data_IF_497024340182
#
_entry.id   IF_497024340182
#
_cell.length_a   1.000
_cell.length_b   1.000
_cell.length_c   1.000
_cell.angle_alpha   90.00
_cell.angle_beta   90.00
_cell.angle_gamma   90.00
#
_symmetry.space_group_name_H-M   'P 1'
#
loop_
_entity.id
_entity.type
_entity.pdbx_description
1 polymer ?
#
# COMPACT_ATOMS: atom_id res chain seq x y z
N UNK A 1 -21.74 12.12 14.29
CA UNK A 1 -20.68 13.02 13.82
C UNK A 1 -19.84 11.60 14.04
N UNK A 2 -19.25 11.24 12.75
CA UNK A 2 -17.88 10.09 12.94
C UNK A 2 -16.74 11.23 12.35
N UNK A 3 -15.38 11.60 12.86
CA UNK A 3 -14.71 12.33 12.64
C UNK A 3 -14.14 11.62 11.34
N UNK A 4 -13.47 12.17 10.31
CA UNK A 4 -12.89 11.84 9.14
C UNK A 4 -11.80 11.27 9.92
N UNK A 5 -11.74 10.18 9.57
CA UNK A 5 -10.29 9.24 10.05
C UNK A 5 -9.40 9.73 9.61
N UNK A 6 -8.54 10.65 10.06
CA UNK A 6 -7.00 11.32 9.10
C UNK A 6 -5.80 10.14 8.63
N UNK A 7 -6.51 8.57 9.71
CA UNK A 7 -5.18 7.57 9.47
C UNK A 7 -5.50 7.31 8.24
N UNK A 8 -4.30 6.49 7.54
CA UNK A 8 -4.35 5.61 6.44
C UNK A 8 -5.43 4.45 6.57
N UNK A 9 -5.76 4.46 5.59
CA UNK A 9 -6.82 2.95 5.70
C UNK A 9 -5.73 2.01 4.56
N UNK A 10 -5.37 1.01 5.28
CA UNK A 10 -4.61 -0.11 4.82
C UNK A 10 -5.39 -1.37 4.48
N UNK A 11 -5.62 -1.77 3.31
CA UNK A 11 -6.95 -3.55 3.27
C UNK A 11 -5.85 -4.72 2.12
N UNK A 12 -4.96 -5.28 2.73
CA UNK A 12 -4.16 -6.39 1.91
C UNK A 12 -4.74 -7.48 2.30
N UNK A 13 -5.01 -8.37 1.40
CA UNK A 13 -5.43 -10.06 0.94
C UNK A 13 -3.99 -10.54 0.47
N UNK A 14 -4.05 -12.05 1.17
CA UNK A 14 -2.79 -12.58 0.84
C UNK A 14 -3.92 -13.63 0.17
N UNK A 15 -3.45 -14.40 -1.26
CA UNK A 15 -3.64 -15.21 -2.02
C UNK A 15 -3.26 -16.25 -2.71
N UNK A 16 -2.74 -17.09 -2.58
CA UNK A 16 -1.89 -18.95 -2.00
C UNK A 16 -0.05 -17.92 -2.02
N UNK A 17 0.19 -17.31 -2.69
CA UNK A 17 2.23 -16.46 -2.84
C UNK A 17 1.57 -15.18 -3.70
N UNK A 18 0.12 -14.37 -3.43
CA UNK A 18 0.07 -13.06 -4.34
C UNK A 18 -0.64 -12.01 -3.00
N UNK A 19 0.05 -10.74 -3.24
CA UNK A 19 -0.41 -10.22 -2.46
C UNK A 19 -1.09 -8.92 -2.92
N UNK A 20 -2.46 -8.63 -2.92
CA UNK A 20 -3.62 -7.86 -3.10
C UNK A 20 -3.98 -6.35 -2.25
N UNK A 21 -4.21 -5.54 -2.53
CA UNK A 21 -5.27 -5.05 -1.78
C UNK A 21 -5.31 -3.23 -2.43
N UNK A 22 -5.38 -2.55 -1.07
CA UNK A 22 -5.16 -0.68 -1.53
C UNK A 22 -5.05 -0.42 -0.39
N UNK A 23 -4.47 0.97 -0.65
CA UNK A 23 -4.34 2.42 0.39
C UNK A 23 -4.84 3.46 0.04
N UNK A 24 -5.66 3.88 0.91
CA UNK A 24 -6.37 5.27 0.80
C UNK A 24 -5.51 6.31 1.96
N UNK A 25 -4.59 7.37 1.71
CA UNK A 25 -4.23 8.33 2.29
C UNK A 25 -4.47 9.34 1.84
N UNK A 26 -5.05 10.79 2.89
CA UNK A 26 -5.39 11.86 3.45
C UNK A 26 -3.94 12.76 2.13
N UNK A 27 -3.78 12.74 0.70
CA UNK A 27 -2.79 13.67 0.52
C UNK A 27 -3.69 14.55 0.16
N UNK A 28 -2.96 15.89 0.44
CA UNK A 28 -3.34 17.26 -0.20
C UNK A 28 -2.94 17.52 -1.69
N UNK A 29 -3.97 18.81 -1.83
CA UNK A 29 -3.81 18.90 -3.50
C UNK A 29 -2.32 19.04 -3.65
N UNK A 30 -1.97 18.97 -4.79
CA UNK A 30 -0.42 19.52 -4.95
C UNK A 30 0.95 18.68 -4.41
N UNK A 31 0.26 17.79 -3.53
CA UNK A 31 1.45 17.01 -2.72
C UNK A 31 2.53 15.98 -3.53
N UNK A 32 3.83 16.65 -3.69
CA UNK A 32 4.98 16.08 -4.67
C UNK A 32 5.22 14.65 -4.48
N UNK A 33 5.75 14.68 -5.47
CA UNK A 33 6.00 12.87 -5.81
C UNK A 33 7.16 12.21 -4.38
N UNK A 34 7.91 13.07 -3.78
CA UNK A 34 8.37 12.85 -3.20
C UNK A 34 7.93 12.54 -1.41
N UNK A 35 7.17 13.46 -1.14
CA UNK A 35 5.87 13.42 -0.11
C UNK A 35 5.25 12.11 -0.17
N UNK A 36 4.36 11.72 -1.31
CA UNK A 36 3.33 10.86 -1.51
C UNK A 36 4.08 9.61 -1.22
N UNK A 37 5.67 9.69 -1.76
CA UNK A 37 6.18 8.12 -1.72
C UNK A 37 6.17 7.63 -0.62
N UNK A 38 6.95 9.29 0.28
CA UNK A 38 6.91 8.67 2.36
C UNK A 38 5.80 8.37 2.70
N UNK A 39 5.11 8.66 2.42
CA UNK A 39 3.38 8.81 3.00
C UNK A 39 2.72 7.28 2.83
N UNK A 40 3.41 6.49 1.73
CA UNK A 40 2.92 5.32 1.39
C UNK A 40 4.06 4.18 2.66
N UNK A 41 5.48 4.89 1.86
CA UNK A 41 6.19 3.49 3.09
C UNK A 41 6.08 4.19 4.70
N UNK A 42 5.75 4.88 5.11
CA UNK A 42 5.42 4.83 6.04
C UNK A 42 3.38 4.13 6.54
N UNK A 43 3.09 4.15 5.61
CA UNK A 43 1.46 3.50 5.63
C UNK A 43 1.76 2.20 5.67
N UNK A 44 2.47 1.56 4.50
CA UNK A 44 2.33 -0.02 4.12
C UNK A 44 4.10 -0.64 4.61
N UNK A 45 4.84 -0.32 5.30
CA UNK A 45 6.09 -0.49 5.34
C UNK A 45 5.05 -1.79 6.38
N UNK A 46 4.79 -1.51 7.89
CA UNK A 46 4.23 -2.72 8.71
C UNK A 46 3.09 -3.75 8.39
N UNK A 47 1.94 -3.17 7.70
CA UNK A 47 1.25 -4.48 6.74
C UNK A 47 1.91 -5.03 5.97
N UNK A 48 3.17 -4.62 5.42
CA UNK A 48 3.71 -5.33 4.17
C UNK A 48 4.84 -6.15 4.59
N UNK A 49 5.14 -5.98 5.67
CA UNK A 49 6.13 -6.49 6.64
C UNK A 49 5.52 -7.81 7.22
N UNK A 50 4.27 -7.76 8.09
CA UNK A 50 3.19 -8.73 8.83
C UNK A 50 2.71 -9.79 7.53
N UNK A 51 2.56 -9.37 6.32
CA UNK A 51 1.75 -10.24 5.32
C UNK A 51 3.03 -10.57 4.40
N UNK A 52 4.26 -10.35 4.43
CA UNK A 52 5.23 -11.15 4.13
C UNK A 52 5.80 -12.00 4.71
N UNK A 53 5.70 -12.30 6.05
CA UNK A 53 6.35 -12.66 7.51
C UNK A 53 4.64 -13.76 7.30
N UNK A 54 3.68 -13.80 7.31
CA UNK A 54 2.39 -14.23 7.28
C UNK A 54 3.11 -15.39 5.68
N UNK A 55 3.73 -15.08 5.02
CA UNK A 55 3.82 -15.54 2.94
C UNK A 55 4.85 -16.72 4.10
N UNK A 56 6.57 -16.71 4.75
CA UNK A 56 7.25 -16.73 4.68
C UNK A 56 8.46 -15.98 3.67
N UNK A 57 8.18 -14.85 3.73
CA UNK A 57 8.42 -14.11 2.75
C UNK A 57 9.34 -12.92 3.57
N UNK A 58 10.52 -12.05 2.94
CA UNK A 58 11.08 -10.82 2.85
C UNK A 58 10.13 -9.78 2.14
N UNK A 59 10.22 -8.47 2.69
CA UNK A 59 9.83 -7.41 1.51
C UNK A 59 11.34 -7.22 1.03
N UNK A 60 11.19 -7.13 -0.24
CA UNK A 60 12.42 -6.75 -1.36
C UNK A 60 12.57 -5.49 -1.78
N UNK A 61 11.45 -5.15 -1.85
CA UNK A 61 11.60 -3.25 -2.37
C UNK A 61 10.62 -2.92 -1.09
N UNK A 62 11.05 -0.82 -1.54
CA UNK A 62 10.53 -0.10 -0.94
C UNK A 62 8.91 -0.01 -0.87
N UNK A 63 8.25 0.39 0.12
CA UNK A 63 6.59 -0.40 -0.01
C UNK A 63 6.03 0.61 -1.10
N UNK A 64 6.40 1.82 -1.29
CA UNK A 64 5.86 2.58 -1.94
C UNK A 64 6.30 2.22 -3.52
N UNK A 65 6.62 1.19 -3.61
CA UNK A 65 6.72 0.25 -4.83
C UNK A 65 5.74 -0.44 -5.32
N UNK A 66 5.00 -1.09 -4.19
CA UNK A 66 3.76 -1.59 -4.38
C UNK A 66 3.01 -1.23 -5.13
N UNK A 67 2.60 0.12 -4.45
CA UNK A 67 1.89 0.96 -4.67
C UNK A 67 1.53 1.61 -6.23
N UNK A 68 0.58 1.12 -6.80
CA UNK A 68 -0.09 2.25 -8.13
C UNK A 68 -1.47 2.94 -7.85
N UNK A 69 -1.01 4.56 -8.25
CA UNK A 69 -2.27 5.17 -7.66
C UNK A 69 -3.45 4.72 -8.92
N UNK A 70 -4.40 4.53 -7.86
CA UNK A 70 -6.03 4.47 -8.75
C UNK A 70 -6.59 6.07 -9.36
N UNK A 71 -7.28 5.79 -10.51
CA UNK A 71 -7.81 7.53 -10.48
C UNK A 71 -9.03 7.83 -9.50
N UNK A 72 -9.42 8.62 -9.24
CA UNK A 72 -10.40 9.43 -8.37
C UNK A 72 -10.03 9.34 -7.09
N UNK A 73 -10.84 9.77 -6.03
CA UNK A 73 -10.68 9.68 -4.52
C UNK A 73 -11.44 8.50 -4.13
N UNK A 74 -11.57 8.36 -2.54
CA UNK A 74 -12.55 7.51 -1.94
C UNK A 74 -13.76 8.53 -1.55
N UNK A 75 -14.65 8.08 -0.50
CA UNK A 75 -15.71 9.07 -0.39
C UNK A 75 -15.57 9.77 0.72
N UNK A 76 -14.11 9.78 1.23
CA UNK A 76 -13.54 10.78 2.03
C UNK A 76 -12.17 11.72 1.44
N UNK A 77 -12.52 11.92 0.42
CA UNK A 77 -11.47 12.77 -0.51
C UNK A 77 -10.04 11.93 -0.27
N UNK A 78 -9.93 11.36 -0.12
CA UNK A 78 -8.50 10.67 -0.23
C UNK A 78 -7.82 9.93 -1.27
N UNK A 79 -6.72 10.37 -1.59
CA UNK A 79 -6.35 9.37 -2.42
C UNK A 79 -6.16 8.20 -2.51
N UNK A 80 -6.40 7.17 -3.54
CA UNK A 80 -6.09 5.63 -3.07
C UNK A 80 -5.10 4.99 -4.25
N UNK A 81 -4.45 4.05 -3.92
CA UNK A 81 -3.47 3.24 -4.52
C UNK A 81 -3.87 1.53 -4.68
N UNK A 82 -3.80 1.16 -5.29
CA UNK A 82 -3.96 0.02 -5.46
C UNK A 82 -1.85 -0.55 -5.01
N UNK A 83 -2.35 -2.47 -4.21
CA UNK A 83 -1.10 -2.83 -3.55
C UNK A 83 -1.17 -3.91 -4.63
N UNK A 84 -0.15 -3.99 -4.73
CA UNK A 84 0.21 -5.27 -5.86
C UNK A 84 1.28 -6.05 -4.90
N UNK A 85 1.89 -7.31 -5.20
CA UNK A 85 3.19 -7.98 -4.69
C UNK A 85 3.12 -9.30 -5.24
N UNK A 86 3.96 -10.29 -4.99
CA UNK A 86 4.18 -11.66 -5.58
C UNK A 86 5.28 -12.02 -4.59
N UNK A 87 5.10 -13.60 -4.07
CA UNK A 87 6.22 -13.66 -3.74
C UNK A 87 6.90 -14.81 -4.69
N UNK A 88 8.34 -14.70 -4.63
CA UNK A 88 9.15 -15.25 -5.39
C UNK A 88 10.72 -15.68 -4.91
N UNK A 89 10.99 -16.91 -4.82
CA UNK A 89 11.67 -17.41 -4.08
C UNK A 89 12.32 -16.71 -2.73
N UNK A 90 11.04 -17.14 -1.94
CA UNK A 90 10.84 -16.36 -0.66
C UNK A 90 10.65 -14.71 -0.39
N UNK A 91 11.03 -14.12 -1.25
CA UNK A 91 11.26 -12.55 -1.25
C UNK A 91 9.16 -12.20 -2.16
N UNK A 92 9.40 -11.26 -1.69
CA UNK A 92 8.14 -10.32 -1.50
C UNK A 92 8.28 -9.42 -2.55
N UNK A 93 8.20 -9.58 -3.91
CA UNK A 93 8.33 -8.26 -4.85
C UNK A 93 7.33 -7.78 -5.33
N UNK A 94 7.68 -6.37 -5.88
CA UNK A 94 6.29 -5.52 -6.23
C UNK A 94 6.02 -5.86 -7.54
N UNK A 95 4.21 -6.23 -7.75
CA UNK A 95 3.81 -6.51 -9.02
C UNK A 95 2.37 -5.89 -9.38
N UNK A 96 3.06 -4.97 -10.56
CA UNK A 96 2.34 -3.83 -10.50
C UNK A 96 1.86 -3.82 -12.05
N UNK A 97 1.41 -5.14 -12.46
CA UNK A 97 0.87 -5.31 -13.67
C UNK A 97 -0.69 -4.58 -13.86
#
# INVERSE_FOLDING_TARGET
MTLPSAAPTVLLTVDDRTLAGHVALPLAPGTVAKAQQAALDAALAGPLADRAADLGAVVAAPPHRFAKPLPGKDEEGRTRFAVRGRVEGGLLVPNRS
#
